data_IF_275647266345
#
_entry.id   IF_275647266345
#
_cell.length_a   1.000
_cell.length_b   1.000
_cell.length_c   1.000
_cell.angle_alpha   90.00
_cell.angle_beta   90.00
_cell.angle_gamma   90.00
#
_symmetry.space_group_name_H-M   'P 1'
#
loop_
_entity.id
_entity.type
_entity.pdbx_description
1 polymer ?
#
# COMPACT_ATOMS: atom_id res chain seq x y z
N UNK A 1 6.90 -0.82 5.95
CA UNK A 1 6.56 -0.95 5.45
C UNK A 1 5.35 0.68 6.00
N UNK A 2 4.51 0.01 4.65
CA UNK A 2 3.18 1.21 4.78
C UNK A 2 2.17 1.34 6.45
N UNK A 3 2.26 2.11 7.36
CA UNK A 3 1.93 1.65 7.96
C UNK A 3 0.33 1.75 8.21
N UNK A 4 -0.45 2.05 7.65
CA UNK A 4 -1.87 1.77 6.81
C UNK A 4 -2.59 0.40 6.59
N UNK A 5 -1.68 -0.47 6.40
CA UNK A 5 -1.82 -1.40 5.77
C UNK A 5 -1.62 -1.28 4.15
N UNK A 6 -1.87 -0.69 3.30
CA UNK A 6 -1.65 -0.20 2.10
C UNK A 6 0.20 -0.71 1.46
N UNK A 7 0.52 -2.20 1.38
CA UNK A 7 1.56 -2.34 1.59
C UNK A 7 2.39 -1.76 0.17
N UNK A 8 3.68 -1.39 0.47
CA UNK A 8 4.52 -0.70 -0.79
C UNK A 8 4.60 -1.69 -1.66
N UNK A 9 5.40 -2.75 -1.27
CA UNK A 9 5.69 -3.59 -2.47
C UNK A 9 4.44 -3.60 -3.52
N UNK A 10 3.29 -3.41 -3.54
CA UNK A 10 1.79 -3.02 -4.21
C UNK A 10 1.65 -1.86 -4.14
N UNK A 11 2.70 -0.69 -4.15
CA UNK A 11 2.22 0.61 -4.17
C UNK A 11 2.86 0.83 -5.99
N UNK A 12 1.74 1.16 -6.65
CA UNK A 12 2.35 1.80 -8.04
C UNK A 12 3.63 2.82 -8.25
N UNK A 13 3.86 3.51 -7.29
CA UNK A 13 4.46 4.78 -7.33
C UNK A 13 6.12 4.56 -6.69
N UNK A 14 6.14 3.36 -5.84
CA UNK A 14 6.92 2.59 -5.27
C UNK A 14 7.75 1.56 -5.99
N UNK A 15 7.04 1.27 -6.78
CA UNK A 15 7.35 -0.21 -7.40
C UNK A 15 7.79 0.68 -9.10
N UNK A 16 7.05 1.76 -9.16
CA UNK A 16 7.54 3.17 -10.88
C UNK A 16 9.74 3.31 -10.60
N UNK A 17 9.38 3.45 -9.17
CA UNK A 17 10.69 4.31 -8.40
C UNK A 17 11.89 3.22 -8.35
N UNK A 18 11.76 1.90 -7.75
CA UNK A 18 12.28 0.95 -7.65
C UNK A 18 12.86 0.53 -8.50
N UNK A 19 12.31 0.32 -9.69
CA UNK A 19 12.37 -0.42 -10.63
C UNK A 19 12.31 0.51 -11.86
N UNK A 20 12.98 1.65 -11.48
CA UNK A 20 13.32 2.93 -12.69
C UNK A 20 12.51 2.72 -13.78
N UNK A 21 11.39 2.62 -13.40
CA UNK A 21 10.04 2.53 -14.79
C UNK A 21 9.53 3.59 -15.09
N UNK A 22 10.09 4.60 -15.99
CA UNK A 22 9.52 5.83 -16.35
C UNK A 22 8.64 5.82 -16.92
N UNK A 23 8.03 4.95 -17.71
CA UNK A 23 6.67 4.88 -17.93
C UNK A 23 5.52 4.43 -16.85
N UNK A 24 5.57 3.81 -16.07
CA UNK A 24 4.90 3.55 -15.17
C UNK A 24 4.50 4.76 -14.30
N UNK A 25 6.09 5.33 -13.88
CA UNK A 25 5.92 6.45 -13.32
C UNK A 25 4.57 7.58 -13.55
N UNK A 26 5.16 7.83 -14.74
CA UNK A 26 4.42 8.90 -15.78
C UNK A 26 2.60 8.79 -15.71
N UNK A 27 1.93 7.12 -15.99
CA UNK A 27 1.03 6.62 -15.56
C UNK A 27 0.63 6.71 -14.53
N UNK A 28 0.74 6.86 -13.06
CA UNK A 28 0.85 7.01 -11.82
C UNK A 28 0.73 8.28 -11.29
N UNK A 29 1.46 9.35 -12.02
CA UNK A 29 1.51 10.83 -12.19
C UNK A 29 0.36 11.32 -12.72
N UNK A 30 -0.12 10.59 -13.52
CA UNK A 30 -1.25 11.01 -14.40
C UNK A 30 -2.37 10.73 -13.90
N UNK A 31 -2.48 9.34 -12.93
CA UNK A 31 -3.42 9.12 -12.32
C UNK A 31 -4.02 10.01 -11.62
N UNK A 32 -3.18 10.12 -10.44
CA UNK A 32 -3.28 11.10 -9.39
C UNK A 32 -2.91 12.65 -9.50
N UNK A 33 -2.79 12.63 -10.52
CA UNK A 33 -2.75 14.56 -10.83
C UNK A 33 -1.24 14.42 -10.12
N UNK A 34 -0.37 14.21 -10.28
CA UNK A 34 1.17 14.52 -9.21
C UNK A 34 1.94 14.44 -10.86
N UNK A 35 3.04 15.63 -10.00
CA UNK A 35 4.13 16.14 -11.18
C UNK A 35 4.91 14.70 -11.09
N UNK A 36 5.85 14.79 -12.37
CA UNK A 36 6.71 13.05 -12.25
C UNK A 36 8.14 13.68 -11.12
N UNK A 37 8.43 14.81 -10.43
CA UNK A 37 9.12 14.93 -9.68
C UNK A 37 8.58 14.49 -8.31
N UNK A 38 6.90 14.43 -8.17
CA UNK A 38 6.73 14.26 -6.76
C UNK A 38 6.06 13.21 -6.96
N UNK A 39 6.14 12.51 -8.50
CA UNK A 39 5.73 10.97 -8.50
C UNK A 39 7.06 9.98 -7.93
N UNK A 40 8.05 10.01 -7.02
CA UNK A 40 9.06 9.51 -6.55
C UNK A 40 8.85 8.99 -5.08
N UNK A 41 9.20 7.84 -4.66
CA UNK A 41 9.49 6.94 -3.36
C UNK A 41 10.04 5.69 -2.90
N UNK A 42 10.64 6.10 -1.73
CA UNK A 42 11.47 5.08 -1.13
C UNK A 42 10.45 4.16 -0.01
N UNK A 43 9.53 4.70 -0.13
CA UNK A 43 8.68 3.93 0.78
C UNK A 43 8.01 5.38 2.34
N UNK A 44 6.98 5.10 2.76
CA UNK A 44 6.51 6.05 3.43
C UNK A 44 6.35 6.74 5.29
N UNK A 45 7.16 5.40 5.79
CA UNK A 45 8.49 5.22 6.81
C UNK A 45 9.59 5.13 7.03
N UNK A 46 10.34 6.07 6.27
CA UNK A 46 11.60 6.31 5.81
C UNK A 46 11.83 6.78 7.24
N UNK A 47 13.36 6.80 7.71
CA UNK A 47 13.52 7.83 8.73
C UNK A 47 13.79 9.12 8.23
N UNK A 48 13.67 10.25 9.70
CA UNK A 48 13.45 11.92 8.97
C UNK A 48 15.19 12.45 9.12
N UNK A 49 15.50 13.09 8.03
CA UNK A 49 14.24 13.49 7.02
C UNK A 49 14.21 12.47 6.01
N UNK A 50 12.64 12.06 5.42
CA UNK A 50 13.20 11.50 4.54
C UNK A 50 14.03 11.46 3.10
N UNK A 51 14.38 10.58 2.28
CA UNK A 51 15.28 10.90 1.03
C UNK A 51 14.15 10.99 -0.07
N UNK A 52 12.98 10.14 -0.61
CA UNK A 52 12.14 10.63 -1.99
C UNK A 52 10.66 10.17 -0.96
N UNK A 53 9.93 10.87 -0.74
CA UNK A 53 8.72 10.55 -0.47
C UNK A 53 7.78 11.10 -1.32
N UNK A 54 6.41 10.01 -1.68
CA UNK A 54 5.65 10.55 -3.02
C UNK A 54 4.63 11.66 -1.80
N UNK A 55 4.27 12.75 -3.12
CA UNK A 55 3.95 13.97 -2.67
C UNK A 55 2.57 13.84 -1.76
N UNK A 56 1.73 13.00 -2.19
CA UNK A 56 0.59 12.38 -1.45
C UNK A 56 1.08 11.80 -0.09
N UNK A 57 1.94 11.05 0.14
CA UNK A 57 2.29 10.55 1.97
C UNK A 57 2.89 11.27 2.13
N UNK A 58 3.45 12.48 1.58
CA UNK A 58 3.78 13.86 2.87
C UNK A 58 3.01 14.49 3.53
N UNK A 59 1.87 14.45 2.87
CA UNK A 59 0.86 15.22 3.83
C UNK A 59 -0.22 14.19 4.19
N UNK A 60 0.27 12.87 4.34
CA UNK A 60 -0.81 11.84 4.98
C UNK A 60 -1.26 12.05 6.41
N UNK A 61 -2.23 12.33 6.82
CA UNK A 61 -2.38 12.48 8.23
C UNK A 61 -2.37 10.78 8.85
N UNK A 62 -2.37 10.00 8.12
CA UNK A 62 -2.82 8.26 9.21
C UNK A 62 -1.37 8.43 8.89
N UNK A 63 -0.23 8.47 8.60
CA UNK A 63 0.96 8.43 8.65
C UNK A 63 1.50 9.33 10.05
N UNK A 64 1.45 10.91 9.83
CA UNK A 64 1.54 11.65 11.18
C UNK A 64 1.02 10.96 12.47
N UNK A 65 -0.29 10.75 12.17
CA UNK A 65 -1.13 9.30 13.23
C UNK A 65 -0.31 9.01 14.00
N UNK A 66 0.00 7.73 13.16
CA UNK A 66 1.07 6.03 13.72
C UNK A 66 2.45 7.05 13.97
N UNK A 67 2.95 7.70 13.38
CA UNK A 67 4.32 8.15 14.25
C UNK A 67 3.58 8.97 15.66
N UNK A 68 3.04 9.88 15.54
CA UNK A 68 2.77 10.57 16.90
C UNK A 68 2.39 9.59 18.17
N UNK A 69 1.58 9.17 17.75
CA UNK A 69 1.57 7.82 18.72
C UNK A 69 2.64 6.24 19.10
N UNK A 70 3.79 6.48 18.08
CA UNK A 70 4.93 5.95 18.19
C UNK A 70 4.83 4.57 17.98
N UNK A 71 3.53 4.28 16.82
CA UNK A 71 3.07 2.78 16.26
C UNK A 71 4.55 3.12 14.98
N UNK A 72 4.48 1.67 14.83
CA UNK A 72 5.12 1.58 13.53
C UNK A 72 3.90 1.08 12.40
N UNK A 73 2.42 0.93 12.94
CA UNK A 73 1.25 0.24 11.96
C UNK A 73 0.19 0.29 12.58
N UNK A 74 -1.01 0.70 11.71
CA UNK A 74 -2.20 0.87 12.22
C UNK A 74 -3.07 -0.55 12.75
N UNK A 75 -2.31 -1.66 12.87
CA UNK A 75 -2.49 -2.85 13.55
C UNK A 75 -2.54 -2.16 15.00
N UNK A 76 -1.53 -1.89 15.44
CA UNK A 76 -1.42 -1.30 17.15
C UNK A 76 -2.64 -0.56 17.34
N UNK A 77 -3.65 0.08 17.13
CA UNK A 77 -3.93 1.36 16.95
C UNK A 77 -5.83 0.61 17.76
N UNK A 78 -6.09 1.04 19.02
CA UNK A 78 -6.99 -0.07 19.68
C UNK A 78 -8.90 0.63 19.08
N UNK A 79 -8.55 1.69 18.26
CA UNK A 79 -9.36 2.34 17.73
C UNK A 79 -9.88 2.30 16.64
N UNK A 80 -9.43 1.05 15.87
CA UNK A 80 -9.53 0.74 14.39
C UNK A 80 -10.71 -0.17 14.10
N UNK A 81 -11.60 0.05 12.93
CA UNK A 81 -11.36 1.21 12.06
C UNK A 81 -11.67 2.48 12.83
N UNK A 82 -10.75 3.85 12.77
CA UNK A 82 -10.77 5.10 13.23
C UNK A 82 -11.41 6.12 12.04
N UNK A 83 -12.24 7.03 12.89
CA UNK A 83 -12.55 8.29 12.10
C UNK A 83 -11.65 8.61 10.52
N UNK A 84 -10.82 8.33 10.76
CA UNK A 84 -9.35 8.62 9.92
C UNK A 84 -9.56 7.97 8.50
N UNK A 85 -9.61 6.32 8.84
CA UNK A 85 -9.82 5.59 7.81
C UNK A 85 -11.20 5.29 7.59
N UNK A 86 -12.74 5.30 8.18
CA UNK A 86 -13.86 5.13 7.98
C UNK A 86 -13.66 6.65 6.66
N UNK A 87 -13.27 7.87 7.07
CA UNK A 87 -13.49 8.84 6.20
C UNK A 87 -12.22 8.70 4.74
N UNK A 88 -11.47 7.97 4.48
CA UNK A 88 -10.70 7.70 3.78
C UNK A 88 -11.15 8.24 2.02
N UNK A 89 -10.41 9.01 1.62
CA UNK A 89 -11.22 9.47 0.25
C UNK A 89 -11.28 8.88 -1.33
N UNK A 90 -9.94 7.48 -0.82
CA UNK A 90 -9.48 6.69 -2.14
C UNK A 90 -10.14 5.11 -1.83
N UNK A 91 -11.89 4.87 -2.39
CA UNK A 91 -12.63 3.54 -1.87
C UNK A 91 -11.60 2.32 -2.51
N UNK A 92 -10.72 1.99 -3.54
CA UNK A 92 -10.20 1.57 -3.37
C UNK A 92 -9.02 1.06 -2.33
N UNK A 93 -8.77 1.93 -1.61
CA UNK A 93 -7.48 1.86 -0.62
C UNK A 93 -8.04 1.92 0.88
N UNK A 94 -9.57 2.18 0.94
CA UNK A 94 -10.25 2.03 1.67
C UNK A 94 -10.72 0.63 2.17
N UNK A 95 -10.95 -0.19 1.16
CA UNK A 95 -11.08 -1.41 0.71
C UNK A 95 -9.86 -2.46 1.41
N UNK A 96 -8.82 -2.00 1.03
CA UNK A 96 -7.77 -2.83 0.84
C UNK A 96 -7.04 -2.44 2.42
N UNK A 97 -7.08 -1.05 3.15
CA UNK A 97 -7.08 -1.23 4.16
C UNK A 97 -7.47 -2.17 5.35
N UNK A 98 -9.12 -1.67 5.10
CA UNK A 98 -10.18 -2.75 5.91
C UNK A 98 -9.75 -4.18 5.86
N UNK A 99 -9.27 -4.87 4.88
CA UNK A 99 -8.72 -6.14 4.81
C UNK A 99 -7.36 -6.48 5.00
N UNK A 100 -6.48 -5.16 5.09
CA UNK A 100 -5.07 -5.85 5.38
C UNK A 100 -4.83 -6.16 6.94
N UNK A 101 -5.64 -4.93 7.82
CA UNK A 101 -4.97 -4.41 9.22
C UNK A 101 -5.45 -5.37 9.65
N UNK A 102 -6.51 -5.95 9.57
CA UNK A 102 -7.26 -6.98 10.43
C UNK A 102 -5.92 -8.43 9.88
N UNK A 103 -5.57 -8.60 8.90
CA UNK A 103 -4.84 -9.73 8.92
C UNK A 103 -3.62 -9.67 9.67
N UNK A 104 -2.89 -8.36 9.53
CA UNK A 104 -1.91 -7.94 9.98
C UNK A 104 -1.99 -8.33 11.64
N UNK A 105 -3.10 -7.93 12.10
CA UNK A 105 -3.43 -8.25 13.52
C UNK A 105 -3.73 -9.86 14.05
N UNK A 106 -3.97 -10.60 12.74
CA UNK A 106 -3.97 -11.90 13.52
C UNK A 106 -3.27 -12.90 12.80
N UNK A 107 -1.81 -12.05 12.56
CA UNK A 107 -0.69 -12.94 11.88
C UNK A 107 0.20 -11.94 13.15
N UNK A 108 0.27 -11.01 13.93
CA UNK A 108 0.43 -10.61 15.51
C UNK A 108 0.49 -11.24 16.67
N UNK A 109 -0.99 -11.59 16.48
CA UNK A 109 -1.97 -12.19 17.26
C UNK A 109 -1.00 -13.73 17.93
N UNK A 110 -1.31 -14.60 16.14
CA UNK A 110 -0.66 -15.61 16.95
C UNK A 110 0.99 -15.76 16.13
N UNK A 111 2.43 -14.66 16.14
CA UNK A 111 3.22 -14.83 15.91
C UNK A 111 4.56 -13.89 16.13
N UNK A 112 4.02 -12.49 17.32
CA UNK A 112 3.71 -11.80 18.09
C UNK A 112 4.41 -10.70 16.57
N UNK A 113 5.19 -9.80 16.99
CA UNK A 113 5.01 -8.20 16.44
C UNK A 113 5.99 -8.18 15.14
N UNK A 114 7.07 -9.31 15.39
CA UNK A 114 7.87 -8.92 14.24
C UNK A 114 7.66 -10.30 13.17
N UNK A 115 7.65 -11.64 14.00
CA UNK A 115 7.23 -12.68 12.81
C UNK A 115 5.84 -12.41 11.95
N UNK A 116 4.46 -12.14 13.07
CA UNK A 116 3.59 -11.81 12.53
C UNK A 116 3.43 -10.80 11.25
N UNK A 117 4.41 -9.16 11.28
CA UNK A 117 4.67 -8.24 10.24
C UNK A 117 5.51 -8.99 9.27
N UNK A 118 6.27 -9.85 9.47
CA UNK A 118 7.05 -10.04 8.47
C UNK A 118 5.78 -11.27 7.70
N UNK A 119 4.83 -11.81 8.09
CA UNK A 119 3.95 -13.12 7.54
C UNK A 119 2.96 -12.40 7.18
N UNK A 120 2.62 -11.02 7.46
CA UNK A 120 1.40 -10.16 6.83
C UNK A 120 2.09 -9.49 5.90
N UNK A 121 3.08 -8.74 5.65
CA UNK A 121 3.76 -8.41 4.58
C UNK A 121 4.17 -9.44 3.11
N UNK A 122 4.28 -10.87 3.87
CA UNK A 122 3.72 -12.36 2.34
C UNK A 122 3.21 -12.76 1.94
N UNK A 123 2.15 -12.77 2.63
CA UNK A 123 0.97 -12.85 2.27
C UNK A 123 0.26 -11.09 1.61
N UNK A 124 0.66 -10.56 1.65
CA UNK A 124 0.45 -8.98 0.61
C UNK A 124 0.90 -8.92 -0.60
N UNK A 125 2.27 -9.70 -0.34
CA UNK A 125 3.09 -9.65 -1.27
C UNK A 125 2.38 -10.85 -2.59
N UNK A 126 2.10 -12.05 -2.02
CA UNK A 126 1.74 -13.20 -2.64
C UNK A 126 0.04 -12.81 -3.44
N UNK A 127 -0.70 -11.87 -2.37
CA UNK A 127 -2.18 -11.56 -3.02
C UNK A 127 -1.68 -11.15 -4.50
N UNK A 128 -1.06 -9.85 -4.47
CA UNK A 128 -0.48 -8.61 -5.81
C UNK A 128 0.06 -9.58 -6.73
N UNK A 129 -0.04 -11.06 -7.08
CA UNK A 129 0.60 -11.68 -8.17
C UNK A 129 -1.18 -12.35 -8.92
N UNK A 130 -0.53 -12.31 -10.33
CA UNK A 130 -1.65 -12.58 -11.09
C UNK A 130 -2.19 -14.12 -10.54
N UNK A 131 -3.27 -14.35 -10.30
CA UNK A 131 -3.72 -15.89 -10.26
C UNK A 131 -3.46 -16.50 -11.68
N UNK A 132 -4.24 -16.33 -12.88
CA UNK A 132 -3.51 -17.15 -13.68
C UNK A 132 -2.18 -17.42 -14.32
N UNK A 133 -1.40 -16.65 -14.44
CA UNK A 133 0.43 -16.20 -14.56
C UNK A 133 0.93 -16.02 -14.27
N UNK A 134 0.96 -15.87 -12.08
CA UNK A 134 2.07 -15.46 -11.48
C UNK A 134 2.64 -14.44 -11.55
N UNK A 135 2.52 -13.43 -12.41
CA UNK A 135 2.98 -12.44 -12.60
C UNK A 135 2.96 -10.61 -11.52
N UNK A 136 3.29 -10.23 -11.19
CA UNK A 136 3.33 -8.89 -10.58
C UNK A 136 2.25 -8.40 -10.69
N UNK A 137 1.70 -8.16 -10.01
CA UNK A 137 0.47 -6.75 -10.24
C UNK A 137 1.08 -5.25 -9.20
N UNK A 138 0.45 -4.44 -9.49
CA UNK A 138 -0.20 -3.22 -8.29
C UNK A 138 -1.55 -2.89 -7.99
N UNK A 139 -1.82 -2.54 -6.74
CA UNK A 139 -2.96 -2.51 -5.82
C UNK A 139 -3.64 -1.08 -6.73
N UNK A 140 -5.20 -1.68 -7.64
CA UNK A 140 -5.73 -1.06 -8.08
C UNK A 140 -5.81 -1.26 -9.69
N UNK A 141 -4.88 -2.52 -10.49
CA UNK A 141 -4.37 -3.07 -11.16
C UNK A 141 -5.85 -3.71 -11.55
N UNK A 142 -6.30 -3.31 -13.15
CA UNK A 142 -7.58 -3.69 -13.32
C UNK A 142 -7.35 -5.38 -14.15
N UNK A 143 -6.39 -5.33 -15.21
CA UNK A 143 -6.20 -6.26 -15.82
C UNK A 143 -4.53 -6.67 -15.86
N UNK A 144 -4.40 -8.04 -15.54
CA UNK A 144 -2.76 -8.47 -15.84
C UNK A 144 -1.94 -7.99 -17.07
N UNK A 145 -1.19 -7.19 -16.89
CA UNK A 145 -0.34 -7.24 -18.23
C UNK A 145 0.25 -7.71 -18.99
N UNK A 146 0.38 -8.70 -18.02
CA UNK A 146 1.26 -10.37 -18.84
C UNK A 146 0.01 -11.18 -19.95
N UNK A 147 -0.97 -11.89 -19.15
CA UNK A 147 -1.72 -12.78 -19.89
C UNK A 147 -2.94 -12.27 -20.05
N UNK A 148 -2.90 -10.83 -19.64
CA UNK A 148 -4.47 -9.98 -19.90
C UNK A 148 -5.55 -10.85 -19.79
N UNK A 149 -5.72 -11.23 -17.93
CA UNK A 149 -6.70 -11.85 -17.71
C UNK A 149 -7.00 -10.57 -16.51
N UNK A 150 -9.01 -10.30 -16.80
CA UNK A 150 -9.43 -9.35 -16.06
C UNK A 150 -8.86 -9.97 -14.42
N UNK A 151 -8.70 -8.47 -13.70
CA UNK A 151 -8.23 -9.18 -11.62
C UNK A 151 -9.13 -8.24 -11.06
N UNK A 152 -9.51 -7.04 -11.88
CA UNK A 152 -10.30 -6.29 -10.77
C UNK A 152 -11.31 -6.96 -9.67
N UNK A 153 -11.79 -7.48 -10.01
CA UNK A 153 -13.12 -8.35 -8.93
C UNK A 153 -11.83 -9.30 -7.87
N UNK A 154 -11.41 -9.94 -8.66
CA UNK A 154 -10.22 -10.72 -7.12
C UNK A 154 -9.59 -10.22 -6.74
N UNK A 155 -8.84 -9.05 -7.14
CA UNK A 155 -8.01 -7.93 -6.24
C UNK A 155 -8.54 -6.93 -5.52
N UNK A 156 -9.01 -5.71 -6.37
CA UNK A 156 -9.36 -4.65 -5.00
C UNK A 156 -10.57 -4.39 -5.58
N UNK A 157 -11.23 -4.92 -6.40
CA UNK A 157 -12.89 -4.41 -6.71
C UNK A 157 -13.04 -3.37 -7.77
N UNK A 158 -14.02 -3.40 -8.69
CA UNK A 158 -14.01 -2.04 -9.06
C UNK A 158 -13.98 -1.08 -8.65
N UNK A 159 -14.12 0.44 -8.91
CA UNK A 159 -14.88 1.53 -8.38
C UNK A 159 -16.25 1.71 -8.80
#
# INVERSE_FOLDING_TARGET
>A
MAPCGLYCGACGVYIATRDKNEKFREIMGNLYKTKAEDTQCYGCMQSDPPKKLYGYCAMCEIRNCVRAKGFYSCHQCSQWPCSMIENFGLATGLRVMKRAIPLWRAKVADLGDEKGSVEWARAELERYHCPACGKPLFRGAKRCRACKQEIADVLDGTL
#
